data_IF_625048685133
#
_entry.id   IF_625048685133
#
_cell.length_a   1.000
_cell.length_b   1.000
_cell.length_c   1.000
_cell.angle_alpha   90.00
_cell.angle_beta   90.00
_cell.angle_gamma   90.00
#
_symmetry.space_group_name_H-M   'P 1'
#
loop_
_entity.id
_entity.type
_entity.pdbx_description
1 polymer ?
#
# COMPACT_ATOMS: atom_id res chain seq x y z
N UNK A 1 7.83 27.22 26.67
CA UNK A 1 6.65 27.37 26.24
C UNK A 1 6.38 26.01 25.11
N UNK A 2 4.94 25.29 25.83
CA UNK A 2 4.94 23.81 24.93
C UNK A 2 4.34 24.22 23.66
N UNK A 3 5.11 23.99 22.64
CA UNK A 3 5.07 24.51 21.22
C UNK A 3 4.40 22.59 20.54
N UNK A 4 2.72 22.81 20.85
CA UNK A 4 1.75 21.73 19.99
C UNK A 4 1.79 22.48 18.56
N UNK A 5 1.71 21.09 17.67
CA UNK A 5 1.46 21.51 16.50
C UNK A 5 0.66 20.90 16.05
N UNK A 6 -0.49 20.89 15.30
CA UNK A 6 -1.17 20.55 14.66
C UNK A 6 -1.30 20.01 12.89
N UNK A 7 -1.19 19.13 12.85
CA UNK A 7 -1.23 18.33 11.58
C UNK A 7 -2.44 17.77 10.64
N UNK A 8 -2.57 17.48 9.75
CA UNK A 8 -3.49 16.47 9.32
C UNK A 8 -3.44 15.77 9.84
N UNK A 9 -4.39 15.01 9.87
CA UNK A 9 -4.37 13.44 9.53
C UNK A 9 -3.78 12.78 8.81
N UNK A 10 -2.44 11.71 8.97
CA UNK A 10 -2.00 11.08 8.01
C UNK A 10 -2.50 9.41 7.14
N UNK A 11 -1.76 9.88 6.60
CA UNK A 11 -2.53 8.77 5.12
C UNK A 11 -1.57 7.68 4.77
N UNK A 12 -1.85 6.36 5.31
CA UNK A 12 -1.02 5.70 4.32
C UNK A 12 -1.95 4.83 3.47
N UNK A 13 -0.82 5.03 2.30
CA UNK A 13 -1.78 4.54 0.93
C UNK A 13 -1.07 3.07 0.50
N UNK A 14 -0.78 2.21 1.59
CA UNK A 14 -0.17 0.90 0.80
C UNK A 14 -0.12 0.16 2.22
N UNK A 15 -1.36 -0.31 2.37
CA UNK A 15 -1.67 -1.26 4.14
C UNK A 15 -2.18 -2.98 3.47
N UNK A 16 -2.01 -4.21 4.33
CA UNK A 16 -2.58 -5.48 3.71
C UNK A 16 -3.34 -5.46 5.27
N UNK A 17 -4.73 -4.47 5.58
CA UNK A 17 -5.23 -5.02 7.15
C UNK A 17 -5.18 -6.74 7.16
N UNK A 18 -5.86 -6.92 6.03
CA UNK A 18 -6.12 -9.01 6.17
C UNK A 18 -4.85 -9.79 6.96
N UNK A 19 -3.58 -8.72 6.39
CA UNK A 19 -2.68 -9.99 6.48
C UNK A 19 -1.97 -9.55 8.05
N UNK A 20 -2.35 -10.43 8.99
CA UNK A 20 -1.48 -9.77 10.02
C UNK A 20 -0.49 -10.86 10.89
N UNK A 21 -0.38 -11.75 9.84
CA UNK A 21 0.79 -12.43 9.95
C UNK A 21 1.93 -12.76 8.97
N UNK A 22 3.62 -13.34 8.95
CA UNK A 22 4.25 -12.91 7.94
C UNK A 22 3.69 -14.33 6.83
N UNK A 23 3.30 -15.54 7.25
CA UNK A 23 2.82 -16.69 6.26
C UNK A 23 1.16 -16.34 6.22
N UNK A 24 1.56 -15.85 4.86
CA UNK A 24 0.28 -15.78 3.44
C UNK A 24 -0.87 -17.20 3.59
N UNK A 25 0.06 -18.51 3.54
CA UNK A 25 -1.06 -19.25 3.52
C UNK A 25 -1.89 -19.76 4.80
N UNK A 26 -1.36 -18.72 6.10
CA UNK A 26 -2.13 -18.90 7.24
C UNK A 26 -3.35 -18.19 6.91
N UNK A 27 -3.21 -16.91 6.39
CA UNK A 27 -4.54 -16.18 6.26
C UNK A 27 -5.97 -16.58 5.42
N UNK A 28 -5.43 -17.92 4.20
CA UNK A 28 -5.97 -18.27 3.63
C UNK A 28 -6.75 -19.64 4.35
N UNK A 29 -5.86 -20.16 5.63
CA UNK A 29 -6.63 -20.88 6.18
C UNK A 29 -7.57 -19.85 7.70
N UNK A 30 -7.34 -19.07 7.86
CA UNK A 30 -8.12 -18.43 8.68
C UNK A 30 -9.94 -19.06 8.31
N UNK A 31 -11.20 -18.64 9.09
CA UNK A 31 -11.99 -18.66 8.71
C UNK A 31 -12.39 -16.51 8.37
N UNK A 32 -13.42 -16.31 7.72
CA UNK A 32 -13.67 -15.11 7.68
C UNK A 32 -13.52 -14.09 8.63
N UNK A 33 -14.36 -14.46 9.97
CA UNK A 33 -14.65 -14.14 10.84
C UNK A 33 -13.75 -13.38 11.67
N UNK A 34 -13.12 -14.50 12.16
CA UNK A 34 -11.46 -14.70 12.66
C UNK A 34 -10.74 -13.62 12.02
N UNK A 35 -10.59 -13.53 10.76
CA UNK A 35 -9.37 -12.69 10.03
C UNK A 35 -9.62 -11.30 9.90
N UNK A 36 -11.11 -10.93 9.74
CA UNK A 36 -12.15 -9.66 9.79
C UNK A 36 -11.63 -9.08 11.25
N UNK A 37 -11.88 -9.80 12.58
CA UNK A 37 -11.61 -9.15 13.80
C UNK A 37 -10.06 -8.69 13.99
N UNK A 38 -9.48 -9.73 13.19
CA UNK A 38 -7.52 -9.73 13.46
C UNK A 38 -7.46 -7.88 13.03
N UNK A 39 -7.83 -8.21 11.06
CA UNK A 39 -7.81 -6.94 10.70
C UNK A 39 -8.19 -5.76 11.24
N UNK A 40 -9.18 -5.49 12.02
CA UNK A 40 -9.86 -4.24 12.80
C UNK A 40 -9.16 -4.00 14.04
N UNK A 41 -9.00 -5.20 14.53
CA UNK A 41 -7.96 -4.76 15.49
C UNK A 41 -6.48 -3.97 15.73
N UNK A 42 -6.19 -4.45 14.32
CA UNK A 42 -4.62 -3.84 13.44
C UNK A 42 -5.25 -2.30 12.99
N UNK A 43 -6.38 -2.34 11.98
CA UNK A 43 -6.74 -0.68 12.19
C UNK A 43 -7.22 -0.17 13.22
N UNK A 44 -7.36 -0.36 13.98
CA UNK A 44 -7.57 0.34 15.88
C UNK A 44 -6.01 1.03 15.93
N UNK A 45 -5.06 -0.17 15.31
CA UNK A 45 -3.72 0.63 16.49
C UNK A 45 -3.57 1.28 15.05
N UNK A 46 -3.22 1.08 13.98
CA UNK A 46 -2.87 2.31 12.77
C UNK A 46 -4.03 3.48 13.22
N UNK A 47 -4.85 3.50 13.59
CA UNK A 47 -5.97 4.99 13.95
C UNK A 47 -4.97 5.80 14.76
N UNK A 48 -4.52 4.59 15.95
CA UNK A 48 -3.82 5.41 17.35
C UNK A 48 -2.58 5.81 17.13
N UNK A 49 -1.85 4.89 15.88
CA UNK A 49 -0.43 5.35 15.38
C UNK A 49 -0.73 7.22 14.57
N UNK A 50 -1.70 7.55 14.44
CA UNK A 50 -2.34 8.62 13.44
C UNK A 50 -2.55 8.75 12.47
N UNK A 51 -3.13 7.52 11.77
CA UNK A 51 -3.24 7.05 10.44
C UNK A 51 -4.71 7.37 10.05
N UNK A 52 -5.46 8.73 9.84
CA UNK A 52 -6.91 8.52 9.78
C UNK A 52 -7.45 8.08 8.93
N UNK A 53 -6.96 7.66 7.61
CA UNK A 53 -7.03 7.53 6.50
C UNK A 53 -6.35 6.23 5.84
N UNK A 54 -6.35 5.01 5.53
CA UNK A 54 -5.54 3.94 4.69
C UNK A 54 -6.19 3.41 3.46
N UNK A 55 -5.41 3.32 2.56
CA UNK A 55 -5.27 2.19 1.29
C UNK A 55 -5.08 0.93 1.48
N UNK A 56 -5.56 0.34 1.62
CA UNK A 56 -6.08 -1.11 1.25
C UNK A 56 -5.51 -2.05 0.14
N UNK A 57 -4.89 -2.11 0.26
CA UNK A 57 -4.22 -2.54 -1.84
C UNK A 57 -4.46 -3.91 -2.16
N UNK A 58 -4.36 -4.92 -1.06
CA UNK A 58 -5.36 -6.35 -0.98
C UNK A 58 -5.42 -7.10 0.23
N UNK A 59 -6.75 -7.60 0.59
CA UNK A 59 -7.35 -8.46 1.34
C UNK A 59 -8.74 -7.75 2.10
N UNK A 60 -8.70 -6.27 2.11
CA UNK A 60 -9.60 -5.51 2.65
C UNK A 60 -10.66 -5.85 1.71
N UNK A 61 -12.09 -5.91 2.43
CA UNK A 61 -13.15 -5.68 1.80
C UNK A 61 -14.43 -4.87 2.47
N UNK A 62 -15.32 -4.79 1.67
CA UNK A 62 -16.57 -4.30 1.54
C UNK A 62 -17.21 -4.23 3.39
N UNK A 63 -16.69 -5.34 3.87
CA UNK A 63 -17.41 -5.56 5.68
C UNK A 63 -16.64 -4.91 6.16
N UNK A 64 -15.61 -4.92 6.09
CA UNK A 64 -14.61 -4.25 6.86
C UNK A 64 -14.73 -2.84 6.74
N UNK A 65 -14.91 -1.97 5.85
CA UNK A 65 -14.76 -0.85 5.32
C UNK A 65 -16.01 -0.07 6.05
N UNK A 66 -17.58 -1.23 5.63
CA UNK A 66 -18.18 -0.45 6.37
C UNK A 66 -18.64 -0.15 7.84
N UNK A 67 -17.87 -1.94 8.17
CA UNK A 67 -18.01 -1.46 9.90
C UNK A 67 -17.20 -0.93 10.74
N UNK A 68 -16.10 -0.41 9.72
CA UNK A 68 -15.37 1.07 10.38
C UNK A 68 -16.13 2.28 10.10
N UNK A 69 -17.10 2.61 8.93
CA UNK A 69 -17.73 3.49 8.47
C UNK A 69 -19.01 3.80 9.48
N UNK A 70 -19.78 2.95 9.86
CA UNK A 70 -20.45 2.35 10.56
C UNK A 70 -19.94 3.27 12.19
N UNK A 71 -18.98 2.89 12.33
CA UNK A 71 -18.16 2.96 13.87
C UNK A 71 -18.58 1.18 14.58
N UNK A 72 -18.84 0.36 14.14
CA UNK A 72 -19.19 -0.86 14.89
C UNK A 72 -17.47 -1.10 15.03
N UNK A 73 -16.52 -0.74 14.44
CA UNK A 73 -15.07 -0.83 15.08
C UNK A 73 -14.53 0.35 14.73
N UNK A 74 -13.13 0.65 15.62
CA UNK A 74 -12.64 1.58 15.48
C UNK A 74 -11.17 1.42 14.77
N UNK A 75 -11.45 2.35 13.82
CA UNK A 75 -10.00 2.51 12.67
C UNK A 75 -10.21 3.67 11.59
N UNK A 76 -9.25 3.59 11.08
CA UNK A 76 -9.19 4.86 9.88
C UNK A 76 -10.54 4.53 8.94
N UNK A 77 -10.46 5.43 8.06
CA UNK A 77 -10.93 5.80 6.99
C UNK A 77 -10.68 4.87 5.90
N UNK A 78 -11.02 3.45 5.45
CA UNK A 78 -10.72 2.18 4.89
C UNK A 78 -10.79 2.55 3.57
N UNK A 79 -10.13 3.01 2.35
CA UNK A 79 -10.15 2.88 1.03
C UNK A 79 -9.70 1.57 0.44
N UNK A 80 -10.34 0.28 0.50
CA UNK A 80 -10.11 -0.90 -0.32
C UNK A 80 -10.02 -1.15 -1.72
N UNK A 81 -9.22 -2.06 -2.32
CA UNK A 81 -8.99 -2.49 -3.57
C UNK A 81 -9.44 -3.67 -3.48
N UNK A 82 -10.19 -4.46 -2.47
CA UNK A 82 -10.73 -5.99 -2.93
C UNK A 82 -9.17 -6.81 -2.90
N UNK A 83 -9.84 -7.65 -3.73
CA UNK A 83 -8.86 -9.10 -4.17
C UNK A 83 -7.51 -8.23 -4.77
N UNK A 84 -6.28 -8.61 -4.65
CA UNK A 84 -5.11 -7.87 -6.04
C UNK A 84 -5.40 -8.73 -7.32
N UNK A 85 -5.31 -8.16 -8.44
CA UNK A 85 -4.86 -9.44 -9.62
C UNK A 85 -3.75 -10.20 -9.63
N UNK A 86 -3.81 -11.17 -10.24
CA UNK A 86 -2.57 -12.18 -10.15
C UNK A 86 -2.90 -12.80 -11.08
N UNK A 87 -1.49 -13.00 -12.10
CA UNK A 87 -1.94 -14.47 -13.08
C UNK A 87 -1.26 -15.39 -12.49
N UNK A 88 -1.69 -16.38 -13.06
CA UNK A 88 -1.48 -18.01 -12.71
C UNK A 88 0.29 -17.66 -12.57
N UNK A 89 1.13 -18.40 -11.58
CA UNK A 89 2.55 -18.22 -11.08
C UNK A 89 2.93 -16.97 -11.35
N UNK A 90 2.08 -15.85 -10.96
CA UNK A 90 2.20 -14.53 -10.44
C UNK A 90 2.56 -14.56 -9.34
N UNK A 91 2.80 -12.90 -8.76
CA UNK A 91 3.14 -12.86 -7.31
C UNK A 91 2.08 -13.03 -6.17
N UNK A 92 0.96 -12.85 -6.74
CA UNK A 92 -0.31 -13.30 -5.23
C UNK A 92 -0.85 -15.24 -5.39
N UNK A 93 -0.10 -15.51 -6.92
CA UNK A 93 -0.47 -17.39 -6.77
C UNK A 93 0.47 -17.96 -5.78
N UNK A 94 -0.35 -17.93 -4.46
CA UNK A 94 0.60 -18.58 -3.19
C UNK A 94 0.43 -20.27 -3.61
N UNK A 95 0.10 -20.96 -3.88
CA UNK A 95 -0.05 -22.61 -4.48
C UNK A 95 1.52 -23.01 -4.43
N UNK A 96 1.48 -23.82 -4.04
CA UNK A 96 3.00 -24.67 -3.66
C UNK A 96 3.03 -25.47 -5.03
N UNK A 97 4.20 -25.94 -5.35
CA UNK A 97 4.47 -26.33 -6.60
C UNK A 97 3.68 -27.34 -7.01
N UNK A 98 3.18 -28.53 -6.18
CA UNK A 98 2.65 -29.70 -6.28
C UNK A 98 1.11 -29.21 -6.32
N UNK A 99 0.73 -28.27 -5.80
CA UNK A 99 -0.73 -27.54 -5.96
C UNK A 99 -1.73 -27.52 -7.24
N UNK A 100 -2.35 -28.61 -8.28
CA UNK A 100 -2.81 -28.20 -9.03
C UNK A 100 -4.16 -27.63 -8.99
N UNK A 101 -4.62 -27.61 -7.68
CA UNK A 101 -6.16 -27.29 -7.59
C UNK A 101 -6.12 -25.41 -7.48
N UNK A 102 -7.44 -25.21 -8.84
CA UNK A 102 -7.65 -23.71 -8.24
C UNK A 102 -8.63 -22.94 -7.50
N UNK A 103 -8.21 -22.55 -7.35
CA UNK A 103 -8.96 -22.15 -5.71
C UNK A 103 -10.54 -22.15 -5.88
N UNK A 104 -11.14 -23.06 -5.40
CA UNK A 104 -12.45 -23.24 -5.56
C UNK A 104 -13.72 -22.11 -5.04
N UNK A 105 -12.77 -21.32 -4.11
CA UNK A 105 -13.72 -20.66 -3.10
C UNK A 105 -13.25 -18.99 -2.96
N UNK A 106 -13.58 -18.08 -3.67
CA UNK A 106 -13.53 -17.02 -4.04
C UNK A 106 -13.76 -16.06 -2.68
N UNK A 107 -14.60 -16.48 -1.80
CA UNK A 107 -14.97 -16.46 -0.20
C UNK A 107 -14.12 -16.47 0.95
N UNK A 108 -12.77 -17.23 0.68
CA UNK A 108 -12.11 -16.93 1.50
C UNK A 108 -11.20 -16.18 1.75
N UNK A 109 -10.65 -15.80 3.00
CA UNK A 109 -9.68 -14.52 3.03
C UNK A 109 -8.32 -14.59 1.95
N UNK A 110 -8.15 -13.68 1.13
CA UNK A 110 -6.68 -13.93 1.14
C UNK A 110 -6.63 -12.33 0.59
N UNK A 111 -5.38 -12.38 0.02
CA UNK A 111 -5.16 -10.44 -0.43
C UNK A 111 -4.94 -10.96 -1.79
N UNK A 112 -5.37 -11.60 -2.76
CA UNK A 112 -5.23 -11.87 -4.32
C UNK A 112 -6.40 -12.92 -5.07
N UNK A 113 -6.25 -12.56 -6.01
CA UNK A 113 -7.12 -13.67 -6.90
C UNK A 113 -6.13 -14.02 -8.21
N UNK A 114 -6.47 -15.27 -8.85
CA UNK A 114 -6.34 -15.37 -10.17
C UNK A 114 -7.21 -15.20 -11.21
N UNK A 115 -6.50 -14.26 -12.34
CA UNK A 115 -7.21 -13.82 -13.21
C UNK A 115 -6.33 -13.72 -14.72
N UNK A 116 -6.59 -14.99 -15.72
CA UNK A 116 -5.77 -15.07 -17.04
C UNK A 116 -6.26 -14.52 -17.69
N UNK A 117 -6.17 -14.11 -18.86
CA UNK A 117 -6.37 -13.36 -20.14
C UNK A 117 -7.48 -12.35 -19.65
N UNK A 118 -7.66 -11.09 -21.21
CA UNK A 118 -8.58 -9.99 -20.93
C UNK A 118 -9.76 -10.55 -20.03
N UNK A 119 -10.25 -11.44 -20.56
CA UNK A 119 -11.64 -11.38 -20.39
C UNK A 119 -12.17 -12.08 -18.63
N UNK A 120 -10.95 -12.71 -18.08
CA UNK A 120 -11.25 -13.14 -16.78
C UNK A 120 -10.77 -11.85 -16.05
N UNK A 121 -9.51 -10.86 -16.58
CA UNK A 121 -9.59 -10.06 -15.92
C UNK A 121 -10.12 -8.90 -15.73
N UNK A 122 -11.23 -8.32 -16.92
CA UNK A 122 -12.35 -7.87 -16.93
C UNK A 122 -13.54 -8.19 -15.97
N UNK A 123 -13.67 -9.50 -15.90
CA UNK A 123 -14.33 -9.91 -15.00
C UNK A 123 -14.20 -9.97 -13.42
N UNK A 124 -13.09 -10.14 -13.38
CA UNK A 124 -12.84 -9.86 -11.84
C UNK A 124 -12.46 -8.08 -11.33
N UNK A 125 -12.25 -7.61 -12.20
CA UNK A 125 -12.00 -5.96 -12.10
C UNK A 125 -13.57 -5.57 -12.08
N UNK A 126 -14.93 -5.93 -12.73
CA UNK A 126 -15.92 -5.73 -11.92
C UNK A 126 -16.37 -6.05 -10.99
N UNK A 127 -15.87 -7.17 -10.77
CA UNK A 127 -16.54 -8.00 -9.80
C UNK A 127 -16.10 -7.01 -8.00
N UNK A 128 -14.87 -7.05 -8.37
CA UNK A 128 -13.86 -6.50 -7.05
C UNK A 128 -14.81 -4.50 -7.22
N UNK A 129 -15.08 -4.20 -8.33
CA UNK A 129 -16.09 -2.41 -8.45
C UNK A 129 -17.26 -3.00 -7.53
N UNK A 130 -17.90 -3.61 -8.39
CA UNK A 130 -19.36 -3.89 -7.77
C UNK A 130 -19.40 -4.52 -6.22
N UNK A 131 -17.85 -4.82 -5.40
CA UNK A 131 -17.90 -5.01 -4.12
C UNK A 131 -17.23 -3.47 -3.56
N UNK A 132 -17.43 -2.79 -4.24
CA UNK A 132 -17.10 -1.29 -3.53
C UNK A 132 -16.15 -0.85 -3.66
N UNK A 133 -15.05 -1.62 -4.30
CA UNK A 133 -13.43 -1.29 -4.06
C UNK A 133 -12.98 0.04 -5.06
N UNK A 134 -12.29 0.68 -4.36
CA UNK A 134 -11.67 2.18 -4.60
C UNK A 134 -10.80 2.35 -5.23
N UNK A 135 -10.11 1.81 -5.82
CA UNK A 135 -9.16 1.07 -7.13
C UNK A 135 -8.89 -0.47 -7.29
N UNK A 136 -8.35 -0.44 -8.35
CA UNK A 136 -7.70 -2.26 -8.26
C UNK A 136 -6.25 -2.00 -8.45
N UNK A 137 -5.83 -3.11 -7.76
CA UNK A 137 -4.39 -3.54 -7.73
C UNK A 137 -4.11 -4.60 -8.56
N UNK A 138 -2.72 -4.79 -9.30
CA UNK A 138 -2.65 -5.89 -10.04
C UNK A 138 -1.24 -6.07 -9.76
N UNK A 139 -0.71 -7.58 -9.86
CA UNK A 139 0.59 -7.61 -9.80
C UNK A 139 1.44 -7.98 -10.72
N UNK A 140 2.45 -7.08 -11.24
CA UNK A 140 3.03 -7.02 -12.20
C UNK A 140 4.31 -7.79 -13.04
N UNK A 141 5.19 -8.07 -11.59
CA UNK A 141 6.03 -8.59 -11.29
C UNK A 141 6.25 -9.27 -10.29
N UNK A 142 7.38 -10.06 -10.13
CA UNK A 142 8.06 -10.85 -9.23
C UNK A 142 8.06 -10.29 -7.64
N UNK A 143 8.27 -10.75 -6.77
CA UNK A 143 8.29 -10.28 -5.55
C UNK A 143 9.08 -10.95 -4.55
N UNK A 144 9.42 -9.96 -3.28
CA UNK A 144 10.34 -10.83 -2.10
C UNK A 144 9.44 -12.19 -1.18
N UNK A 145 8.37 -11.81 -1.20
CA UNK A 145 7.59 -12.60 -0.75
C UNK A 145 7.10 -14.01 -1.15
N UNK A 146 6.93 -13.80 -2.58
CA UNK A 146 6.77 -14.91 -3.43
C UNK A 146 7.86 -16.24 -3.24
N UNK A 147 7.57 -17.31 -3.20
CA UNK A 147 9.21 -18.36 -3.62
C UNK A 147 9.37 -18.59 -4.76
N UNK A 148 8.50 -18.45 -5.65
CA UNK A 148 8.53 -18.98 -6.99
C UNK A 148 8.77 -18.09 -8.45
N UNK A 149 8.50 -17.22 -8.14
CA UNK A 149 8.74 -15.98 -9.31
C UNK A 149 9.99 -14.42 -9.23
N UNK A 150 10.70 -14.75 -9.97
CA UNK A 150 12.16 -13.64 -9.95
C UNK A 150 11.72 -12.30 -9.83
N UNK A 151 12.49 -11.37 -9.32
CA UNK A 151 12.09 -10.11 -9.15
C UNK A 151 12.14 -9.19 -10.63
N UNK A 152 12.52 -9.69 -11.59
CA UNK A 152 12.83 -9.55 -13.30
C UNK A 152 11.68 -10.27 -13.88
N UNK A 153 11.32 -10.81 -13.21
CA UNK A 153 9.40 -11.47 -14.25
C UNK A 153 8.80 -10.40 -14.57
N UNK A 154 8.54 -10.30 -15.76
CA UNK A 154 7.10 -9.22 -16.19
C UNK A 154 6.08 -10.24 -16.32
N UNK A 155 4.96 -9.44 -15.59
CA UNK A 155 3.47 -10.36 -15.09
C UNK A 155 2.00 -9.93 -16.26
N UNK A 156 1.88 -10.63 -16.77
CA UNK A 156 0.73 -9.80 -17.66
C UNK A 156 1.12 -9.28 -19.03
N UNK A 157 0.15 -9.51 -19.66
CA UNK A 157 0.12 -8.84 -20.96
C UNK A 157 0.19 -7.94 -21.00
N UNK A 158 0.25 -6.38 -21.97
CA UNK A 158 -0.41 -5.24 -21.92
C UNK A 158 -1.72 -4.98 -22.67
N UNK A 159 -2.18 -6.14 -23.01
CA UNK A 159 -3.44 -6.26 -23.16
C UNK A 159 -4.66 -6.46 -21.97
N UNK A 160 -3.99 -7.15 -20.89
CA UNK A 160 -4.33 -7.52 -19.78
C UNK A 160 -4.62 -6.39 -18.86
N UNK A 161 -3.56 -5.37 -18.71
CA UNK A 161 -3.29 -4.19 -18.26
C UNK A 161 -4.42 -3.20 -18.46
N UNK A 162 -4.50 -3.32 -20.20
CA UNK A 162 -5.12 -2.73 -20.67
C UNK A 162 -6.64 -2.43 -20.46
N UNK A 163 -6.97 -3.92 -20.10
CA UNK A 163 -8.16 -4.37 -19.87
C UNK A 163 -8.78 -3.77 -18.59
N UNK A 164 -7.71 -3.82 -17.55
CA UNK A 164 -7.75 -3.96 -16.21
C UNK A 164 -8.03 -2.07 -15.84
N UNK A 165 -7.31 -1.61 -16.82
CA UNK A 165 -7.10 0.38 -16.35
C UNK A 165 -8.72 0.50 -17.21
N UNK A 166 -9.01 0.14 -18.11
CA UNK A 166 -9.93 0.40 -18.86
C UNK A 166 -11.71 0.01 -18.03
N UNK A 167 -11.75 -0.89 -17.18
CA UNK A 167 -12.47 -1.18 -16.37
C UNK A 167 -12.47 -0.17 -15.33
N UNK A 168 -11.35 0.40 -14.30
CA UNK A 168 -11.30 1.29 -13.41
C UNK A 168 -11.58 2.72 -13.73
N UNK A 169 -11.48 3.00 -15.18
CA UNK A 169 -11.67 4.00 -15.93
C UNK A 169 -13.50 4.12 -15.79
N UNK A 170 -14.00 3.31 -16.62
CA UNK A 170 -15.33 3.02 -16.76
C UNK A 170 -16.38 3.07 -15.47
N UNK A 171 -15.24 3.19 -14.20
CA UNK A 171 -15.90 3.01 -12.96
C UNK A 171 -15.67 4.36 -12.18
N UNK A 172 -14.70 5.30 -12.73
CA UNK A 172 -14.58 6.45 -12.18
C UNK A 172 -13.07 5.94 -11.43
N UNK A 173 -12.21 5.26 -10.98
CA UNK A 173 -10.82 4.56 -10.43
C UNK A 173 -10.24 4.29 -11.18
N UNK A 174 -8.95 3.81 -10.78
CA UNK A 174 -7.66 3.85 -10.80
C UNK A 174 -7.26 2.73 -10.84
N UNK A 175 -6.30 2.10 -11.71
CA UNK A 175 -5.36 1.41 -11.97
C UNK A 175 -3.94 1.27 -10.70
N UNK A 176 -3.61 0.33 -9.73
CA UNK A 176 -2.07 0.46 -9.29
C UNK A 176 -1.47 -0.73 -9.04
N UNK A 177 0.09 -1.02 -9.30
CA UNK A 177 0.52 -1.98 -9.89
C UNK A 177 1.42 -2.29 -8.71
N UNK A 178 1.78 -3.67 -8.54
CA UNK A 178 3.21 -4.46 -7.71
C UNK A 178 4.28 -4.48 -8.64
N UNK A 179 5.28 -3.53 -8.61
CA UNK A 179 6.32 -3.89 -9.80
C UNK A 179 7.52 -3.03 -9.38
N UNK A 180 8.96 -3.93 -9.22
CA UNK A 180 10.22 -3.36 -8.94
C UNK A 180 11.21 -3.00 -9.83
N UNK A 181 10.70 -3.42 -11.17
CA UNK A 181 11.72 -3.84 -12.36
C UNK A 181 11.17 -2.91 -13.31
N UNK A 182 12.34 -1.95 -14.00
CA UNK A 182 11.69 -0.84 -15.14
C UNK A 182 10.79 -1.45 -16.15
N UNK A 183 11.20 -2.60 -17.31
CA UNK A 183 10.40 -3.23 -17.80
C UNK A 183 8.77 -3.86 -17.62
N UNK A 184 8.43 -3.85 -15.87
CA UNK A 184 7.32 -4.25 -15.85
C UNK A 184 6.71 -2.52 -15.72
N UNK A 185 7.07 -2.22 -15.00
CA UNK A 185 6.71 -0.63 -14.70
C UNK A 185 6.56 0.34 -15.96
N UNK A 186 7.27 0.55 -16.98
CA UNK A 186 7.31 0.93 -18.32
C UNK A 186 6.31 0.25 -19.14
N UNK A 187 5.59 -0.75 -19.02
CA UNK A 187 4.95 -1.80 -19.48
C UNK A 187 3.18 -1.07 -19.05
N UNK A 188 2.96 -1.15 -17.79
CA UNK A 188 2.29 -0.38 -16.54
C UNK A 188 1.98 1.10 -17.03
N UNK A 189 2.74 2.00 -17.10
CA UNK A 189 2.74 3.39 -17.43
C UNK A 189 1.90 3.31 -18.89
N UNK A 190 2.45 2.57 -19.85
CA UNK A 190 2.14 2.93 -21.25
C UNK A 190 0.29 2.60 -21.78
N UNK A 191 0.68 1.36 -20.45
CA UNK A 191 -0.88 0.52 -20.38
C UNK A 191 -2.20 1.93 -19.55
N UNK A 192 -1.60 2.75 -19.14
CA UNK A 192 -2.71 4.00 -18.38
C UNK A 192 -2.24 3.54 -16.87
N UNK A 193 -1.81 3.11 -16.59
CA UNK A 193 -1.77 2.63 -14.76
C UNK A 193 -1.52 3.96 -13.83
N UNK A 194 -1.92 4.22 -12.65
CA UNK A 194 -1.98 5.84 -12.43
C UNK A 194 -1.14 5.54 -11.31
N UNK A 195 -0.62 4.31 -10.46
CA UNK A 195 0.33 4.31 -9.31
C UNK A 195 1.39 3.06 -9.52
N UNK A 196 2.04 3.38 -8.87
CA UNK A 196 3.35 2.34 -8.76
C UNK A 196 3.56 1.87 -7.67
N UNK A 197 3.84 0.73 -7.46
CA UNK A 197 4.16 0.35 -5.56
C UNK A 197 5.01 -0.44 -5.71
N UNK A 198 6.00 0.34 -5.04
CA UNK A 198 7.49 -0.01 -4.56
C UNK A 198 8.32 0.47 -5.84
N UNK A 199 8.92 0.02 -6.98
CA UNK A 199 9.43 0.56 -7.68
C UNK A 199 11.32 0.88 -7.31
N UNK A 200 11.82 0.05 -6.67
CA UNK A 200 13.46 0.04 -6.16
C UNK A 200 14.07 -0.12 -7.02
N UNK A 201 13.46 -0.60 -8.02
CA UNK A 201 14.83 -0.76 -9.49
C UNK A 201 14.44 0.08 -10.19
N UNK A 202 14.10 1.25 -10.29
CA UNK A 202 13.93 2.50 -11.27
C UNK A 202 15.62 3.01 -12.06
N UNK A 203 15.14 2.72 -13.24
CA UNK A 203 16.25 3.62 -14.30
C UNK A 203 15.69 5.10 -14.37
N UNK A 204 16.27 5.84 -15.05
CA UNK A 204 16.10 7.32 -15.65
C UNK A 204 15.25 7.08 -16.46
N UNK A 205 15.16 6.34 -17.47
CA UNK A 205 14.03 6.16 -18.28
C UNK A 205 12.74 6.25 -17.62
N UNK A 206 12.53 4.95 -16.73
CA UNK A 206 11.18 4.84 -16.07
C UNK A 206 10.57 6.00 -15.51
N UNK A 207 11.88 6.89 -14.53
CA UNK A 207 11.34 8.02 -14.01
C UNK A 207 11.17 9.07 -14.97
N UNK A 208 11.72 9.66 -16.07
CA UNK A 208 10.98 10.05 -17.22
C UNK A 208 9.78 9.47 -17.75
N UNK A 209 8.81 8.59 -17.61
CA UNK A 209 7.93 7.92 -18.36
C UNK A 209 6.82 8.00 -16.80
N UNK A 210 7.28 8.30 -15.57
CA UNK A 210 6.24 8.18 -14.45
C UNK A 210 5.93 9.82 -14.26
N UNK A 211 7.01 10.75 -14.87
CA UNK A 211 6.67 12.31 -15.17
C UNK A 211 5.79 12.37 -16.36
N UNK A 212 6.09 12.30 -17.38
CA UNK A 212 5.14 11.97 -18.86
C UNK A 212 3.90 11.82 -18.66
N UNK A 213 3.56 9.78 -17.54
CA UNK A 213 2.52 10.06 -17.22
C UNK A 213 1.22 10.52 -16.11
N UNK A 214 2.46 11.49 -15.41
CA UNK A 214 2.37 12.29 -13.92
C UNK A 214 1.37 11.01 -13.00
N UNK A 215 2.15 9.89 -12.95
CA UNK A 215 1.99 8.74 -12.42
C UNK A 215 2.38 9.01 -10.73
N UNK A 216 1.78 8.13 -10.03
CA UNK A 216 2.16 8.25 -8.54
C UNK A 216 3.11 6.90 -7.89
N UNK A 217 4.04 7.74 -7.25
CA UNK A 217 5.14 5.92 -6.49
C UNK A 217 4.99 6.25 -5.17
N UNK A 218 5.05 5.30 -4.88
CA UNK A 218 4.83 4.52 -3.24
C UNK A 218 5.80 3.37 -3.12
N UNK A 219 7.00 4.29 -2.32
CA UNK A 219 8.22 3.37 -2.08
C UNK A 219 8.31 2.66 -1.15
N UNK A 220 7.69 2.22 0.09
CA UNK A 220 7.47 1.43 1.49
C UNK A 220 8.68 0.73 1.68
N UNK A 221 9.34 1.58 1.70
CA UNK A 221 11.29 0.92 2.02
C UNK A 221 10.54 0.36 3.48
N UNK A 222 10.11 1.04 4.27
CA UNK A 222 9.62 0.61 5.84
C UNK A 222 9.38 -1.21 6.02
N UNK A 223 8.95 -1.76 4.89
CA UNK A 223 8.75 -3.46 4.76
C UNK A 223 9.89 -3.71 4.75
N UNK A 224 11.21 -3.49 3.75
CA UNK A 224 12.36 -4.59 3.41
C UNK A 224 13.24 -3.97 4.20
N UNK A 225 13.31 -2.92 4.78
CA UNK A 225 14.26 -3.12 6.03
C UNK A 225 13.83 -3.50 7.35
N UNK A 226 12.43 -3.50 7.33
CA UNK A 226 12.07 -4.46 8.73
C UNK A 226 12.23 -5.89 8.23
N UNK A 227 11.53 -6.55 7.31
CA UNK A 227 11.64 -8.07 7.03
C UNK A 227 13.73 -8.32 6.85
N UNK A 228 14.28 -6.98 6.49
CA UNK A 228 15.74 -7.55 6.47
C UNK A 228 16.29 -7.76 7.79
N UNK A 229 15.37 -6.73 9.27
CA UNK A 229 15.91 -7.28 10.39
C UNK A 229 15.46 -8.22 11.04
N UNK A 230 14.47 -8.76 10.43
CA UNK A 230 14.67 -10.27 11.38
C UNK A 230 15.51 -11.36 10.62
N UNK A 231 15.47 -10.81 9.40
CA UNK A 231 16.75 -11.76 8.79
C UNK A 231 15.95 -13.60 8.63
N UNK A 232 16.56 -14.46 8.87
CA UNK A 232 15.66 -15.87 9.34
C UNK A 232 14.66 -16.21 10.06
N UNK A 233 14.54 -14.97 11.02
CA UNK A 233 13.69 -15.18 11.71
C UNK A 233 11.56 -14.45 11.12
N UNK A 234 11.95 -14.25 10.23
CA UNK A 234 11.08 -13.86 9.36
C UNK A 234 10.36 -14.93 8.76
N UNK A 235 10.67 -15.91 8.63
CA UNK A 235 10.38 -17.33 7.81
C UNK A 235 10.57 -17.51 6.29
N UNK A 236 10.86 -16.31 5.62
CA UNK A 236 11.75 -15.94 4.59
C UNK A 236 12.77 -17.30 3.78
N UNK A 237 12.25 -17.90 2.93
CA UNK A 237 13.33 -19.08 2.38
C UNK A 237 14.36 -17.77 1.79
N UNK A 238 15.60 -19.03 1.85
CA UNK A 238 17.15 -18.05 1.65
C UNK A 238 17.05 -17.45 0.32
N UNK A 239 16.08 -17.85 -0.93
CA UNK A 239 15.98 -17.71 -2.02
C UNK A 239 15.21 -16.08 -1.83
N UNK A 240 14.41 -15.62 -1.17
CA UNK A 240 13.73 -14.61 -0.92
C UNK A 240 14.24 -13.50 -0.02
N UNK A 241 15.08 -14.30 0.87
CA UNK A 241 16.27 -13.32 1.18
C UNK A 241 17.21 -12.36 0.48
N UNK A 242 17.61 -13.39 -0.54
CA UNK A 242 18.59 -12.80 -1.97
C UNK A 242 17.89 -11.89 -3.05
N UNK A 243 16.71 -11.72 -2.86
CA UNK A 243 15.82 -10.81 -3.57
C UNK A 243 15.24 -9.65 -2.24
N UNK A 244 15.20 -9.85 -1.99
CA UNK A 244 15.51 -8.56 -0.56
C UNK A 244 16.02 -7.69 -0.72
N UNK A 245 17.66 -8.19 -0.26
CA UNK A 245 18.47 -7.65 -0.24
C UNK A 245 18.94 -6.74 -1.72
N UNK A 246 18.67 -7.12 -2.64
CA UNK A 246 18.60 -6.54 -3.69
C UNK A 246 17.76 -5.38 -4.18
N UNK A 247 16.38 -5.29 -3.58
CA UNK A 247 14.98 -4.72 -3.00
C UNK A 247 15.56 -3.57 -2.57
N UNK A 248 16.09 -3.97 -1.31
CA UNK A 248 16.33 -2.80 -0.40
C UNK A 248 17.20 -1.90 -0.98
N UNK A 249 18.14 -2.51 -1.22
CA UNK A 249 19.96 -1.87 -1.17
C UNK A 249 19.96 -0.42 -2.09
N UNK A 250 19.02 -0.71 -3.84
CA UNK A 250 18.78 0.33 -4.42
C UNK A 250 17.41 0.67 -4.16
N UNK A 251 16.64 1.03 -3.40
CA UNK A 251 15.39 1.76 -2.71
C UNK A 251 15.24 3.07 -2.67
N UNK A 252 16.67 3.12 -1.46
CA UNK A 252 16.84 4.59 -1.29
C UNK A 252 17.53 5.87 -2.30
N UNK A 253 18.24 4.83 -2.99
CA UNK A 253 18.73 6.26 -4.37
C UNK A 253 17.51 5.61 -5.38
N UNK A 254 16.76 4.84 -5.42
CA UNK A 254 15.85 5.13 -5.93
C UNK A 254 14.50 5.80 -5.84
N UNK A 255 14.80 6.38 -4.59
CA UNK A 255 13.62 7.25 -4.29
C UNK A 255 14.08 8.68 -4.69
N UNK A 256 15.21 8.68 -4.18
CA UNK A 256 16.28 9.92 -4.22
C UNK A 256 16.31 11.07 -5.45
N UNK A 257 16.34 9.55 -6.67
CA UNK A 257 16.33 9.91 -7.84
C UNK A 257 14.78 10.75 -8.16
N UNK A 258 14.09 9.51 -8.29
CA UNK A 258 12.78 10.22 -8.65
C UNK A 258 12.37 11.47 -7.64
N UNK A 259 12.64 11.74 -6.07
CA UNK A 259 11.98 12.82 -6.05
C UNK A 259 13.05 13.83 -6.28
N UNK A 260 14.43 14.29 -7.00
CA UNK A 260 14.78 14.64 -7.55
C UNK A 260 14.44 15.26 -8.65
N UNK A 261 13.61 14.24 -9.45
CA UNK A 261 13.03 14.23 -10.64
C UNK A 261 11.69 14.99 -10.41
N UNK A 262 11.18 15.23 -9.60
CA UNK A 262 9.66 15.80 -9.30
C UNK A 262 8.58 14.63 -9.27
N UNK A 263 9.07 13.66 -8.87
CA UNK A 263 7.79 12.24 -9.35
C UNK A 263 7.12 12.48 -7.93
N UNK A 264 5.68 12.68 -8.08
CA UNK A 264 5.02 12.47 -6.90
C UNK A 264 5.12 11.08 -6.31
N UNK A 265 5.19 11.20 -5.14
CA UNK A 265 5.65 10.46 -3.90
C UNK A 265 4.79 10.21 -3.01
N UNK A 266 3.97 9.38 -2.39
CA UNK A 266 3.22 8.93 -1.87
C UNK A 266 3.38 7.96 -0.81
N UNK A 267 3.16 8.59 0.54
CA UNK A 267 3.44 7.32 1.83
C UNK A 267 2.66 5.83 1.91
N UNK A 268 3.23 5.35 2.17
CA UNK A 268 2.91 3.75 2.24
C UNK A 268 3.79 2.95 2.49
N UNK A 269 3.18 1.95 3.79
CA UNK A 269 4.26 1.16 4.46
C UNK A 269 4.30 -0.60 4.41
N UNK A 270 3.60 -1.19 3.49
CA UNK A 270 3.91 -2.44 3.09
C UNK A 270 3.78 -3.53 3.93
N UNK A 271 3.83 -3.44 5.69
CA UNK A 271 4.39 -3.84 6.62
C UNK A 271 2.91 -5.14 6.67
N UNK A 272 3.61 -6.14 6.92
CA UNK A 272 2.76 -7.61 7.49
C UNK A 272 3.00 -8.16 8.94
N UNK A 273 1.91 -8.55 9.39
CA UNK A 273 2.11 -9.29 10.74
C UNK A 273 2.22 -8.36 11.37
N UNK A 274 3.99 -8.99 12.17
CA UNK A 274 4.17 -8.21 13.76
C UNK A 274 5.12 -7.34 13.10
N UNK A 275 5.44 -6.92 12.33
CA UNK A 275 5.77 -5.67 11.12
C UNK A 275 5.03 -4.54 11.47
N UNK A 276 3.73 -4.38 11.61
CA UNK A 276 3.15 -2.93 11.48
C UNK A 276 3.01 -2.32 12.08
N UNK A 277 3.89 -2.46 14.06
CA UNK A 277 4.19 -1.25 14.86
C UNK A 277 5.20 -0.67 13.94
N UNK A 278 6.25 -0.95 12.92
CA UNK A 278 7.37 -0.20 12.11
C UNK A 278 7.05 0.96 11.36
N UNK A 279 5.50 0.91 11.19
CA UNK A 279 4.57 1.67 10.25
C UNK A 279 5.45 3.22 9.61
N UNK A 280 5.22 4.08 10.99
CA UNK A 280 5.72 5.35 11.43
C UNK A 280 7.44 5.79 11.07
N UNK A 281 7.83 4.25 10.86
CA UNK A 281 9.49 4.21 10.38
C UNK A 281 10.13 4.91 8.74
N UNK A 282 9.08 4.23 7.97
CA UNK A 282 8.98 4.91 6.79
C UNK A 282 9.26 6.23 6.88
N UNK A 283 9.06 7.29 7.71
CA UNK A 283 9.13 8.69 8.19
C UNK A 283 10.59 9.01 7.55
N UNK A 284 11.07 8.49 8.47
CA UNK A 284 12.66 8.62 9.35
C UNK A 284 13.83 7.95 7.97
N UNK A 285 13.13 6.65 7.16
CA UNK A 285 13.76 6.02 5.98
C UNK A 285 13.75 7.48 4.79
N UNK A 286 12.54 8.06 4.33
CA UNK A 286 12.47 9.23 3.60
C UNK A 286 13.36 10.22 4.13
N UNK A 287 13.36 10.62 4.77
CA UNK A 287 14.20 11.50 5.20
C UNK A 287 15.51 11.84 5.07
N UNK A 288 16.23 10.70 4.91
CA UNK A 288 17.51 10.32 4.66
C UNK A 288 17.83 11.37 3.08
N UNK A 289 16.66 11.06 2.26
CA UNK A 289 16.99 11.71 0.85
C UNK A 289 16.23 12.72 0.32
N UNK A 290 14.98 12.64 1.18
CA UNK A 290 14.03 14.11 1.50
C UNK A 290 14.16 14.73 2.19
N UNK A 291 13.71 16.34 2.03
CA UNK A 291 13.18 16.92 2.89
C UNK A 291 12.06 16.91 3.34
N UNK A 292 11.63 16.72 4.82
CA UNK A 292 10.78 17.05 5.77
C UNK A 292 9.60 17.21 5.66
N UNK A 293 10.08 18.18 4.78
CA UNK A 293 8.35 18.74 4.48
C UNK A 293 7.53 18.31 3.28
N UNK A 294 8.34 17.56 2.57
CA UNK A 294 8.06 16.91 1.04
C UNK A 294 7.52 15.21 1.81
N UNK A 295 8.27 14.75 2.62
CA UNK A 295 8.28 13.42 3.28
C UNK A 295 6.48 13.37 4.03
N UNK A 296 6.71 14.53 4.94
CA UNK A 296 4.73 15.36 5.30
C UNK A 296 3.79 15.04 4.62
N UNK A 297 4.23 15.84 3.20
CA UNK A 297 2.96 16.23 2.23
C UNK A 297 3.01 15.11 1.36
N UNK A 298 3.61 13.64 1.59
CA UNK A 298 3.78 12.46 0.74
C UNK A 298 2.78 11.64 1.63
N UNK A 299 2.57 11.82 3.15
CA UNK A 299 1.65 10.88 3.92
C UNK A 299 0.28 12.14 4.02
N UNK A 300 0.22 12.91 3.40
CA UNK A 300 -0.76 14.29 3.81
C UNK A 300 -1.50 14.55 2.22
N UNK A 301 -1.24 15.74 1.39
CA UNK A 301 -1.62 16.31 0.57
C UNK A 301 -1.57 15.15 -0.64
N UNK A 302 -0.44 14.77 -0.78
CA UNK A 302 -0.07 14.08 -1.93
C UNK A 302 -0.65 12.82 -1.96
N UNK A 303 -1.24 12.33 -1.36
CA UNK A 303 -1.49 11.07 -0.89
C UNK A 303 -3.19 10.83 -1.13
N UNK A 304 -3.84 12.13 -0.54
CA UNK A 304 -4.81 12.73 -0.33
C UNK A 304 -5.56 13.05 -2.08
N UNK A 305 -4.47 13.35 -2.75
CA UNK A 305 -4.52 13.81 -4.88
C UNK A 305 -4.45 12.31 -5.43
N UNK A 306 -3.99 11.24 -5.15
CA UNK A 306 -3.71 9.93 -5.61
C UNK A 306 -5.04 9.24 -5.21
N UNK A 307 -5.28 9.41 -3.66
CA UNK A 307 -6.89 8.63 -3.01
C UNK A 307 -8.29 9.31 -4.16
N UNK A 308 -8.21 10.70 -4.94
CA UNK A 308 -8.91 11.36 -5.45
C UNK A 308 -9.89 12.25 -4.54
N UNK A 309 -9.42 12.47 -2.85
CA UNK A 309 -10.29 13.20 -2.19
C UNK A 309 -9.09 14.80 -1.71
N UNK A 310 -8.35 15.07 -2.86
CA UNK A 310 -7.90 16.43 -2.25
C UNK A 310 -8.51 17.61 -2.13
N UNK A 311 -8.50 18.12 -1.03
CA UNK A 311 -9.13 19.12 -0.16
C UNK A 311 -10.47 18.60 0.74
N UNK A 312 -10.77 17.25 0.91
CA UNK A 312 -11.55 16.61 1.59
C UNK A 312 -10.66 16.28 2.44
N UNK A 313 -9.52 15.32 2.32
CA UNK A 313 -8.37 14.82 3.90
C UNK A 313 -6.90 15.91 3.70
N UNK A 314 -6.08 14.83 4.44
CA UNK A 314 -4.71 15.53 4.58
C UNK A 314 -4.38 17.15 4.35
N UNK A 315 -5.59 17.85 4.55
CA UNK A 315 -5.04 18.88 4.81
C UNK A 315 -6.45 19.87 5.92
N UNK A 316 -6.19 20.59 6.56
CA UNK A 316 -6.85 21.72 7.62
C UNK A 316 -7.37 22.71 6.95
N UNK A 317 -8.21 22.84 6.12
CA UNK A 317 -9.17 23.57 5.32
C UNK A 317 -10.73 23.82 5.42
N UNK A 318 -11.32 24.84 5.70
CA UNK A 318 -12.30 25.24 5.92
C UNK A 318 -13.54 23.41 4.52
N UNK A 319 -14.22 22.94 4.91
CA UNK A 319 -14.99 21.95 4.10
C UNK A 319 -13.97 20.59 4.25
N UNK A 320 -12.74 20.38 5.03
CA UNK A 320 -11.96 19.08 4.82
C UNK A 320 -12.99 18.52 5.79
N UNK A 321 -12.45 17.05 5.80
CA UNK A 321 -13.06 15.99 7.00
C UNK A 321 -11.77 16.69 8.05
N UNK A 322 -12.80 16.75 9.57
CA UNK A 322 -11.74 16.95 10.54
C UNK A 322 -11.00 15.74 11.10
N UNK A 323 -9.98 15.73 10.44
CA UNK A 323 -8.84 14.28 10.60
C UNK A 323 -7.71 15.10 10.94
N UNK A 324 -7.41 15.18 12.03
CA UNK A 324 -6.39 16.23 12.48
C UNK A 324 -6.01 15.40 13.98
N UNK A 325 -4.10 15.44 14.31
CA UNK A 325 -3.49 15.15 14.98
C UNK A 325 -2.78 16.48 15.69
N UNK A 326 -2.82 16.37 17.09
CA UNK A 326 -2.06 16.96 17.88
C UNK A 326 -0.70 16.78 18.38
N UNK A 327 0.11 16.83 17.94
CA UNK A 327 1.44 16.50 18.31
C UNK A 327 2.65 17.30 19.39
N UNK A 328 3.36 16.66 20.28
CA UNK A 328 3.97 17.48 21.10
C UNK A 328 5.38 17.96 20.71
N UNK A 329 5.96 18.31 19.94
CA UNK A 329 7.11 18.54 19.29
C UNK A 329 6.80 19.11 17.91
N UNK A 330 7.88 19.25 17.19
CA UNK A 330 7.86 20.24 16.06
C UNK A 330 8.48 19.12 14.44
N UNK A 331 7.61 18.25 14.21
CA UNK A 331 7.71 17.35 13.03
C UNK A 331 8.66 18.09 12.03
N UNK A 332 8.17 19.32 11.61
CA UNK A 332 8.88 19.50 10.48
C UNK A 332 10.29 20.02 11.01
N UNK A 333 11.09 20.36 12.63
CA UNK A 333 12.54 20.05 12.81
C UNK A 333 12.65 18.62 13.03
N UNK A 334 12.47 17.82 13.53
CA UNK A 334 12.75 16.87 13.82
C UNK A 334 11.17 15.61 13.43
N UNK A 335 11.07 14.47 12.32
CA UNK A 335 10.39 13.55 12.25
C UNK A 335 10.23 12.39 13.32
N UNK A 336 10.95 12.45 14.24
CA UNK A 336 11.28 11.97 15.03
C UNK A 336 9.83 11.59 15.93
N UNK A 337 9.54 13.06 16.31
CA UNK A 337 8.24 13.06 17.19
C UNK A 337 7.41 12.93 16.91
N UNK A 338 7.20 11.90 15.53
CA UNK A 338 5.78 11.39 14.80
C UNK A 338 6.44 9.81 15.22
N UNK A 339 7.49 9.41 14.84
CA UNK A 339 7.61 7.94 14.93
C UNK A 339 8.01 7.54 16.76
N UNK A 340 7.36 7.95 17.45
CA UNK A 340 7.22 7.58 19.16
C UNK A 340 6.11 8.48 19.48
N UNK A 341 4.64 8.12 18.77
CA UNK A 341 3.85 8.56 19.26
C UNK A 341 3.02 7.99 20.65
N UNK A 342 3.60 7.18 21.37
CA UNK A 342 3.11 6.96 22.52
C UNK A 342 3.48 8.37 23.55
N UNK A 343 4.87 8.73 22.81
CA UNK A 343 5.15 9.78 24.12
C UNK A 343 4.72 10.96 23.17
N UNK A 344 4.40 11.69 21.95
CA UNK A 344 4.26 12.79 21.14
C UNK A 344 2.98 12.84 20.57
N UNK A 345 2.38 12.06 20.25
CA UNK A 345 1.03 12.06 19.44
C UNK A 345 0.35 12.41 20.88
N UNK A 346 -0.79 13.65 20.97
CA UNK A 346 -1.25 13.98 22.21
C UNK A 346 -3.11 13.49 22.22
N UNK A 347 -3.10 13.61 20.60
CA UNK A 347 -4.73 13.76 20.30
C UNK A 347 -4.61 13.53 19.15
N UNK A 348 -4.96 12.27 18.88
CA UNK A 348 -5.95 11.63 17.23
C UNK A 348 -7.17 12.09 17.48
N UNK A 349 -7.85 12.80 16.10
CA UNK A 349 -9.08 13.37 15.30
C UNK A 349 -9.14 12.72 14.47
N UNK A 350 -10.55 12.07 14.21
CA UNK A 350 -11.43 11.28 12.94
C UNK A 350 -12.46 11.73 12.94
N UNK A 351 -12.45 12.43 11.80
CA UNK A 351 -13.95 13.07 11.68
C UNK A 351 -14.68 13.74 12.55
N UNK A 352 -13.91 14.36 13.26
CA UNK A 352 -14.65 15.55 14.28
C UNK A 352 -14.43 14.68 15.94
N UNK A 353 -14.12 13.54 15.99
CA UNK A 353 -14.37 12.80 16.89
C UNK A 353 -12.81 12.36 17.60
N UNK A 354 -12.87 13.03 18.89
CA UNK A 354 -11.16 11.92 19.76
C UNK A 354 -11.06 11.06 19.38
N UNK A 355 -9.88 10.15 20.12
CA UNK A 355 -9.94 8.58 19.92
C UNK A 355 -8.78 8.51 21.17
#
# INVERSE_FOLDING_TARGET
MYKRQVLPGLIDAHVHLLVTTLDLHDVANWTPGYATVRALAEAERMLRRGFTTVRDVGGADHGMARALDEGLALGPRLLHGGKALSQTGGHGDLRPLGDDALPCCESRPNFGRIADGVDAVRAAARDEFRKGARHLKVLLSGGVASPHDEIAAVQYSEEEIRAAVEEAENHNRYVTVHAYHPRAIDRALRAGVRCVEHGNLLDDGTIALLLEKRAFLVPTLVAYEQTARLGAASGLPPASLGKLAEVRDQGLDALERAHRAGVDLVYGSDLLGPLHPAQLEEFTLRAQVQPVADVLRSATTTAARLLGMAGEIGTLAPGAHADLLVVDGDPLADLTVLTRPQRHLKHVVKAGTPI
#
